data_IF_739956262209
#
_entry.id   IF_739956262209
#
_cell.length_a   1.000
_cell.length_b   1.000
_cell.length_c   1.000
_cell.angle_alpha   90.00
_cell.angle_beta   90.00
_cell.angle_gamma   90.00
#
_symmetry.space_group_name_H-M   'P 1'
#
loop_
_entity.id
_entity.type
_entity.pdbx_description
1 polymer ?
#
# COMPACT_ATOMS: atom_id res chain seq x y z
N UNK A 1 -4.02 3.43 -27.70
CA UNK A 1 -2.70 2.64 -27.23
C UNK A 1 -2.15 3.19 -26.96
N UNK A 2 -1.69 3.68 -25.87
CA UNK A 2 -0.89 4.45 -25.50
C UNK A 2 0.72 3.84 -25.88
N UNK A 3 1.60 4.72 -26.27
CA UNK A 3 2.94 3.77 -26.77
C UNK A 3 3.55 4.18 -24.92
N UNK A 4 3.62 2.26 -24.24
CA UNK A 4 4.55 2.84 -22.81
C UNK A 4 5.77 2.97 -23.84
N UNK A 5 6.48 4.24 -23.29
CA UNK A 5 8.15 4.36 -23.70
C UNK A 5 8.94 3.09 -23.34
N UNK A 6 9.27 2.53 -24.10
CA UNK A 6 10.02 1.00 -24.10
C UNK A 6 11.11 1.41 -23.45
N UNK A 7 12.22 2.83 -22.98
CA UNK A 7 12.88 2.68 -21.67
C UNK A 7 11.91 2.76 -20.71
N UNK A 8 11.25 3.24 -20.29
CA UNK A 8 10.53 2.78 -18.97
C UNK A 8 10.22 1.65 -18.43
N UNK A 9 9.97 1.09 -19.41
CA UNK A 9 9.75 -0.62 -19.00
C UNK A 9 11.24 -1.39 -18.89
N UNK A 10 11.80 -0.32 -19.47
CA UNK A 10 13.37 -1.36 -19.21
C UNK A 10 14.24 -0.78 -17.89
N UNK A 11 13.71 0.13 -17.59
CA UNK A 11 13.99 1.16 -16.24
C UNK A 11 13.31 0.78 -15.18
N UNK A 12 12.12 0.05 -15.44
CA UNK A 12 11.23 -0.79 -14.13
C UNK A 12 11.83 -1.96 -13.52
N UNK A 13 11.72 -2.98 -14.92
CA UNK A 13 12.44 -3.95 -15.07
C UNK A 13 13.71 -4.35 -14.24
N UNK A 14 14.74 -3.36 -14.79
CA UNK A 14 15.64 -3.38 -13.60
C UNK A 14 15.97 -2.96 -12.66
N UNK A 15 15.31 -1.76 -12.20
CA UNK A 15 15.14 -1.39 -10.89
C UNK A 15 14.24 -2.30 -9.87
N UNK A 16 13.61 -3.29 -10.69
CA UNK A 16 13.04 -4.06 -9.73
C UNK A 16 13.87 -5.43 -9.44
N UNK A 17 14.59 -6.00 -10.57
CA UNK A 17 15.81 -6.69 -10.22
C UNK A 17 16.84 -5.95 -8.92
N UNK A 18 17.02 -4.75 -8.97
CA UNK A 18 17.90 -4.03 -8.20
C UNK A 18 17.44 -4.54 -6.59
N UNK A 19 16.29 -4.18 -6.18
CA UNK A 19 15.64 -3.48 -5.24
C UNK A 19 14.91 -4.75 -4.53
N UNK A 20 14.65 -6.26 -5.24
CA UNK A 20 14.54 -7.43 -5.11
C UNK A 20 15.81 -8.17 -4.66
N UNK A 21 17.01 -7.66 -4.74
CA UNK A 21 18.12 -8.02 -4.55
C UNK A 21 18.60 -9.49 -5.34
N UNK A 22 18.05 -9.17 -6.78
CA UNK A 22 18.36 -10.35 -7.78
C UNK A 22 19.83 -9.66 -8.46
N UNK A 23 19.60 -8.42 -8.31
CA UNK A 23 21.21 -7.65 -8.78
C UNK A 23 21.75 -7.22 -7.52
N UNK A 24 23.02 -7.84 -7.15
CA UNK A 24 23.30 -7.28 -5.66
C UNK A 24 23.92 -5.92 -5.71
N UNK A 25 24.18 -5.61 -4.74
CA UNK A 25 25.06 -4.02 -4.95
C UNK A 25 26.54 -4.77 -5.05
N UNK A 26 27.25 -3.90 -5.86
CA UNK A 26 28.33 -3.89 -6.61
C UNK A 26 28.52 -4.92 -7.77
N UNK A 27 27.84 -5.32 -7.87
CA UNK A 27 27.61 -6.64 -9.11
C UNK A 27 27.19 -5.44 -10.20
N UNK A 28 27.95 -6.33 -11.44
CA UNK A 28 28.18 -5.56 -12.87
C UNK A 28 26.70 -5.65 -13.22
N UNK A 29 26.01 -4.77 -14.23
CA UNK A 29 25.07 -5.18 -14.66
C UNK A 29 25.37 -5.29 -16.23
N UNK A 30 24.28 -6.42 -17.02
CA UNK A 30 24.64 -6.58 -18.71
C UNK A 30 25.26 -5.16 -19.10
N UNK A 31 25.87 -5.60 -19.77
CA UNK A 31 26.32 -4.19 -21.26
C UNK A 31 25.27 -3.79 -21.64
N UNK A 32 25.43 -1.95 -22.39
CA UNK A 32 24.22 -1.73 -23.10
C UNK A 32 23.97 -2.36 -24.80
N UNK A 33 24.68 -3.51 -24.78
CA UNK A 33 24.36 -4.54 -26.43
C UNK A 33 23.70 -5.84 -25.68
N UNK A 34 24.17 -5.93 -24.57
CA UNK A 34 23.24 -7.09 -24.05
C UNK A 34 22.15 -6.86 -23.56
N UNK A 35 21.74 -5.65 -23.06
CA UNK A 35 20.53 -5.20 -22.55
C UNK A 35 19.71 -4.47 -23.91
N UNK A 36 20.28 -4.17 -24.94
CA UNK A 36 19.53 -4.02 -26.00
C UNK A 36 19.14 -5.24 -27.04
N UNK A 37 19.71 -6.56 -26.63
CA UNK A 37 19.48 -7.38 -27.66
C UNK A 37 18.18 -8.27 -26.58
N UNK A 38 18.80 -8.40 -25.02
CA UNK A 38 17.31 -8.64 -24.36
C UNK A 38 16.35 -8.09 -24.77
N UNK A 39 16.15 -6.84 -24.51
CA UNK A 39 15.02 -6.52 -24.15
C UNK A 39 14.14 -5.69 -25.73
N UNK A 40 14.95 -5.89 -26.64
CA UNK A 40 14.48 -5.30 -28.31
C UNK A 40 14.54 -3.74 -28.74
N UNK A 41 15.29 -2.89 -27.55
CA UNK A 41 15.41 -1.63 -27.44
C UNK A 41 16.59 -1.41 -28.45
N UNK A 42 16.60 0.17 -28.71
CA UNK A 42 17.49 0.71 -29.53
C UNK A 42 18.73 1.37 -28.30
N UNK A 43 20.11 1.26 -28.72
CA UNK A 43 21.33 1.54 -27.31
C UNK A 43 20.84 3.02 -26.94
N UNK A 44 20.19 3.88 -27.33
CA UNK A 44 20.03 5.14 -26.99
C UNK A 44 18.45 5.05 -26.08
N UNK A 45 17.99 4.18 -26.34
CA UNK A 45 17.26 3.40 -25.17
C UNK A 45 17.51 2.95 -23.97
N UNK A 46 17.89 2.29 -24.01
CA UNK A 46 18.65 1.49 -23.46
C UNK A 46 19.70 2.63 -22.50
N UNK A 47 20.43 3.79 -22.68
CA UNK A 47 21.09 4.48 -21.97
C UNK A 47 20.09 5.83 -21.51
N UNK A 48 19.11 5.98 -21.74
CA UNK A 48 18.24 6.53 -21.40
C UNK A 48 17.48 6.19 -20.08
N UNK A 49 17.62 4.61 -20.24
CA UNK A 49 16.89 4.00 -18.93
C UNK A 49 18.05 3.92 -17.80
N UNK A 50 19.53 3.68 -18.13
CA UNK A 50 20.62 3.35 -17.15
C UNK A 50 20.96 5.18 -16.99
N UNK A 51 20.66 5.83 -17.79
CA UNK A 51 21.20 7.40 -17.11
C UNK A 51 19.82 7.71 -15.84
N UNK A 52 18.65 7.18 -15.93
CA UNK A 52 17.79 7.75 -14.57
C UNK A 52 18.06 7.06 -13.29
N UNK A 53 18.12 5.58 -13.69
CA UNK A 53 18.44 4.84 -12.85
C UNK A 53 19.79 5.11 -12.20
N UNK A 54 20.89 5.83 -12.85
CA UNK A 54 22.14 6.42 -11.96
C UNK A 54 21.59 7.78 -11.44
N UNK A 55 20.98 8.67 -11.90
CA UNK A 55 20.30 9.59 -11.07
C UNK A 55 19.59 9.70 -10.20
N UNK A 56 19.04 8.36 -10.14
CA UNK A 56 18.13 7.79 -9.16
C UNK A 56 18.57 6.94 -7.65
N UNK A 57 20.29 6.97 -7.92
CA UNK A 57 21.02 6.33 -7.54
C UNK A 57 21.42 4.44 -7.61
N UNK A 58 20.22 4.11 -7.71
CA UNK A 58 20.71 2.82 -8.43
C UNK A 58 21.38 2.00 -8.64
N UNK A 59 22.57 2.74 -9.70
CA UNK A 59 23.98 2.16 -10.56
C UNK A 59 25.13 3.70 -10.54
N UNK A 60 25.77 3.06 -10.90
CA UNK A 60 26.89 4.02 -11.08
C UNK A 60 27.66 3.56 -11.99
N UNK A 61 28.60 4.31 -12.91
CA UNK A 61 29.19 3.72 -13.97
C UNK A 61 30.48 4.38 -13.89
N UNK A 62 31.67 3.14 -13.86
CA UNK A 62 33.19 2.94 -14.12
C UNK A 62 33.44 3.21 -15.46
N UNK A 63 34.56 4.17 -15.24
CA UNK A 63 35.04 4.41 -16.76
C UNK A 63 35.78 3.42 -16.97
N UNK A 64 35.48 2.59 -18.25
CA UNK A 64 35.86 1.51 -18.85
C UNK A 64 35.71 0.07 -18.59
N UNK A 65 34.77 0.24 -17.29
CA UNK A 65 34.82 -1.38 -16.63
C UNK A 65 33.53 -1.59 -16.47
N UNK A 66 32.53 -0.38 -16.74
CA UNK A 66 30.96 -0.92 -17.22
C UNK A 66 30.32 -0.30 -16.05
N UNK A 67 28.97 -0.27 -16.25
CA UNK A 67 27.81 -0.32 -14.94
C UNK A 67 27.84 -0.79 -13.83
N UNK A 68 27.39 -0.54 -12.36
CA UNK A 68 27.43 -1.43 -11.60
C UNK A 68 26.22 -1.01 -10.69
N UNK A 69 25.79 -2.24 -10.16
CA UNK A 69 24.63 -2.32 -8.53
C UNK A 69 25.31 -0.84 -7.49
N UNK A 70 24.89 -0.05 -7.13
CA UNK A 70 24.85 1.12 -6.43
C UNK A 70 24.86 0.20 -5.02
N UNK A 71 25.53 0.02 -3.54
CA UNK A 71 25.75 -0.07 -2.55
C UNK A 71 24.28 0.84 -1.98
N UNK A 72 24.53 1.94 -2.16
CA UNK A 72 23.22 2.97 -2.20
C UNK A 72 21.76 2.42 -2.48
N UNK A 73 21.60 1.57 -3.48
CA UNK A 73 20.58 0.66 -3.69
C UNK A 73 20.05 0.03 -2.79
N UNK A 74 20.70 -0.72 -2.00
CA UNK A 74 20.22 -1.51 -1.10
C UNK A 74 19.96 -0.02 0.46
N UNK A 75 19.92 1.10 0.84
CA UNK A 75 19.65 2.25 1.29
C UNK A 75 18.39 2.91 0.62
N UNK A 76 17.84 2.71 0.03
CA UNK A 76 16.68 3.31 -0.82
C UNK A 76 15.85 2.48 0.08
N UNK A 77 16.42 1.93 0.89
CA UNK A 77 15.03 1.05 1.95
C UNK A 77 15.43 1.64 3.17
N UNK A 78 16.12 2.64 3.26
CA UNK A 78 16.23 3.30 5.11
C UNK A 78 16.13 5.19 4.52
N UNK A 79 14.85 5.54 4.29
CA UNK A 79 14.46 6.47 4.64
C UNK A 79 13.90 6.90 5.30
N UNK A 80 13.79 6.02 6.24
CA UNK A 80 13.06 6.40 7.33
C UNK A 80 11.63 7.37 7.53
N UNK A 81 10.82 6.97 6.48
CA UNK A 81 9.69 7.24 6.20
C UNK A 81 8.77 5.71 6.30
N UNK A 82 7.95 6.46 7.00
CA UNK A 82 6.39 5.24 6.60
C UNK A 82 5.48 5.87 6.42
N UNK A 83 4.81 5.22 5.59
CA UNK A 83 3.48 5.96 4.84
C UNK A 83 2.26 5.48 5.43
N UNK A 84 1.71 6.61 5.91
CA UNK A 84 0.09 6.50 6.30
C UNK A 84 -1.22 6.78 5.57
N UNK A 85 -2.00 5.95 4.73
CA UNK A 85 -2.66 6.05 3.82
C UNK A 85 -3.89 5.72 4.74
N UNK A 86 -5.09 7.26 4.55
CA UNK A 86 -5.77 6.84 5.46
C UNK A 86 -7.65 7.21 4.26
N UNK A 87 -8.47 6.78 4.68
CA UNK A 87 -9.46 7.69 3.87
C UNK A 87 -9.98 8.74 4.21
N UNK A 88 -9.75 9.21 5.44
CA UNK A 88 -10.46 10.24 5.97
C UNK A 88 -9.09 11.56 7.16
N UNK A 89 -9.32 11.96 6.86
CA UNK A 89 -8.01 12.97 7.67
C UNK A 89 -8.22 13.79 9.04
N UNK A 90 -10.07 14.27 9.46
CA UNK A 90 -10.12 14.84 10.31
C UNK A 90 -11.35 14.56 10.29
N UNK A 91 -12.02 13.08 10.48
CA UNK A 91 -13.22 12.39 10.80
C UNK A 91 -12.14 11.82 12.20
N UNK A 92 -13.14 11.94 13.47
CA UNK A 92 -13.92 11.45 14.70
C UNK A 92 -12.33 10.63 15.57
N UNK A 93 -11.83 9.22 14.72
CA UNK A 93 -11.06 9.05 15.42
C UNK A 93 -9.41 8.69 14.75
N UNK A 94 -9.69 9.45 13.88
CA UNK A 94 -8.00 9.16 12.88
C UNK A 94 -6.99 10.39 13.30
N UNK A 95 -7.25 11.39 13.58
CA UNK A 95 -6.67 12.16 14.41
C UNK A 95 -5.88 11.22 15.89
N UNK A 96 -6.73 10.74 16.56
CA UNK A 96 -6.19 9.67 17.63
C UNK A 96 -5.35 8.93 17.17
N UNK A 97 -5.34 7.96 16.07
CA UNK A 97 -4.71 6.82 14.93
C UNK A 97 -3.16 7.72 14.85
N UNK A 98 -3.66 8.54 13.81
CA UNK A 98 -2.09 9.43 13.69
C UNK A 98 -1.62 9.71 14.51
N UNK A 99 -2.26 10.28 15.65
CA UNK A 99 -1.27 10.89 16.67
C UNK A 99 -0.59 9.84 17.37
N UNK A 100 -1.03 8.52 17.69
CA UNK A 100 -0.79 7.28 18.31
C UNK A 100 0.41 6.61 17.35
N UNK A 101 0.47 6.74 15.95
CA UNK A 101 1.67 6.30 14.89
C UNK A 101 2.42 7.00 15.08
N UNK A 102 2.26 8.36 15.12
CA UNK A 102 3.68 9.44 14.74
C UNK A 102 4.02 8.88 16.50
N UNK A 103 3.45 9.28 17.32
CA UNK A 103 4.45 9.02 18.39
C UNK A 103 5.52 8.06 18.62
N UNK A 104 5.15 6.55 18.11
CA UNK A 104 5.81 5.87 18.27
C UNK A 104 6.59 5.70 17.15
N UNK A 105 6.62 6.03 15.71
CA UNK A 105 7.47 6.23 14.51
C UNK A 105 8.87 7.31 15.16
N UNK A 106 8.02 8.28 15.64
CA UNK A 106 9.45 9.28 15.77
C UNK A 106 10.22 9.33 16.99
N UNK A 107 9.84 7.94 18.17
CA UNK A 107 10.69 7.74 18.93
C UNK A 107 11.92 6.99 18.61
N UNK A 108 11.11 6.26 17.42
CA UNK A 108 11.84 4.67 16.57
C UNK A 108 12.63 5.64 15.56
N UNK A 109 12.95 7.21 15.22
CA UNK A 109 13.32 7.92 14.21
C UNK A 109 13.02 7.80 12.58
N UNK A 110 11.58 7.26 12.75
CA UNK A 110 11.26 7.76 11.39
C UNK A 110 10.21 9.07 11.11
N UNK A 111 9.94 9.49 9.90
CA UNK A 111 8.82 10.89 9.78
C UNK A 111 8.06 9.73 8.86
N UNK A 112 6.48 10.42 9.26
CA UNK A 112 5.52 10.21 8.51
C UNK A 112 5.32 10.84 7.31
N UNK A 113 5.01 9.69 6.25
CA UNK A 113 4.30 10.62 4.98
C UNK A 113 2.45 10.37 4.76
N UNK A 114 2.18 11.39 4.95
CA UNK A 114 0.24 10.83 4.97
C UNK A 114 -0.35 11.37 3.56
N UNK A 115 -0.91 10.94 3.81
CA UNK A 115 -2.34 10.59 2.78
C UNK A 115 -3.37 10.32 2.42
N UNK A 116 -4.08 10.64 1.88
CA UNK A 116 -5.56 11.10 1.86
C UNK A 116 -6.45 10.29 0.89
N UNK A 117 -7.25 9.07 0.92
CA UNK A 117 -7.57 8.70 -0.80
C UNK A 117 -8.73 9.43 -0.56
N UNK A 118 -10.01 10.01 0.22
CA UNK A 118 -11.08 10.37 0.32
C UNK A 118 -12.13 9.28 -0.39
N UNK A 119 -11.94 8.04 0.61
CA UNK A 119 -12.28 7.10 0.47
C UNK A 119 -12.58 6.26 -1.29
N UNK A 120 -11.61 7.05 -1.94
CA UNK A 120 -11.62 6.47 -3.69
C UNK A 120 -10.23 5.37 -3.74
N UNK A 121 -10.72 4.40 -4.25
CA UNK A 121 -9.93 3.49 -4.81
C UNK A 121 -8.91 4.01 -5.98
N UNK A 122 -9.87 4.73 -6.95
CA UNK A 122 -8.13 5.70 -7.69
C UNK A 122 -7.68 6.50 -7.00
N UNK A 123 -8.40 7.05 -5.78
CA UNK A 123 -7.05 7.80 -5.59
C UNK A 123 -5.96 7.32 -4.20
N UNK A 124 -6.27 6.30 -4.04
CA UNK A 124 -5.85 4.76 -3.32
C UNK A 124 -4.48 4.24 -3.96
N UNK A 125 -4.93 4.21 -5.50
CA UNK A 125 -3.40 3.89 -6.71
C UNK A 125 -2.67 4.79 -6.93
N UNK A 126 -3.13 6.26 -6.79
CA UNK A 126 -2.75 7.52 -7.28
C UNK A 126 -1.74 7.05 -6.05
N UNK A 127 -2.02 7.12 -4.79
CA UNK A 127 -1.10 7.26 -3.11
C UNK A 127 -0.20 6.64 -3.69
N UNK A 128 -0.29 5.01 -4.06
CA UNK A 128 0.61 4.31 -3.50
C UNK A 128 1.58 4.09 -4.54
N UNK A 129 1.37 4.74 -6.00
CA UNK A 129 2.00 4.70 -7.37
C UNK A 129 3.13 5.98 -6.58
N UNK A 130 2.43 6.97 -6.10
CA UNK A 130 3.25 8.16 -5.62
C UNK A 130 4.61 7.78 -4.66
N UNK A 131 4.08 7.14 -3.43
CA UNK A 131 4.93 6.31 -2.58
C UNK A 131 5.85 5.69 -3.19
N UNK A 132 5.44 4.57 -3.72
CA UNK A 132 6.26 3.57 -4.76
C UNK A 132 7.44 4.61 -5.56
N UNK A 133 7.33 5.56 -5.91
CA UNK A 133 8.14 6.37 -6.82
C UNK A 133 9.05 7.34 -5.74
N UNK A 134 8.64 7.65 -4.52
CA UNK A 134 9.30 8.57 -3.36
C UNK A 134 10.43 7.38 -2.58
N UNK A 135 10.05 6.42 -2.16
CA UNK A 135 10.70 5.35 -1.61
C UNK A 135 10.16 5.37 -0.44
N UNK A 136 9.56 4.67 0.57
CA UNK A 136 9.15 4.51 1.92
C UNK A 136 9.84 2.65 2.11
N UNK A 137 10.18 2.82 3.98
CA UNK A 137 10.45 1.84 4.53
C UNK A 137 9.04 1.03 5.05
N UNK A 138 7.80 1.35 5.12
CA UNK A 138 6.69 1.09 5.17
C UNK A 138 5.98 1.86 4.95
N UNK A 139 4.30 0.92 5.07
CA UNK A 139 3.19 1.52 4.89
C UNK A 139 2.12 0.78 5.82
N UNK A 140 1.35 2.02 6.39
CA UNK A 140 0.00 1.94 7.17
C UNK A 140 -1.03 1.88 6.64
N UNK A 141 -2.39 1.19 5.93
CA UNK A 141 -3.25 1.53 5.33
C UNK A 141 -4.18 1.73 5.97
N UNK A 142 -5.62 1.99 5.20
CA UNK A 142 -7.02 2.16 5.24
C UNK A 142 -7.03 1.69 4.16
N UNK A 143 -7.68 0.56 3.46
CA UNK A 143 -7.98 0.70 1.94
C UNK A 143 -9.14 0.91 1.88
N UNK A 144 -9.47 1.63 0.58
CA UNK A 144 -10.93 2.37 0.02
C UNK A 144 -11.84 1.06 -0.17
N UNK A 145 -12.87 1.54 0.73
CA UNK A 145 -13.95 0.59 -0.27
C UNK A 145 -13.38 -0.92 -0.05
N UNK A 146 -13.33 -1.80 0.91
CA UNK A 146 -12.73 -2.67 1.29
C UNK A 146 -13.38 -3.53 1.33
N UNK A 147 -14.69 -3.78 0.90
CA UNK A 147 -15.71 -4.31 0.85
C UNK A 147 -16.11 -4.79 -1.19
N UNK A 148 -15.31 -4.36 -1.71
CA UNK A 148 -15.34 -4.13 -3.04
C UNK A 148 -13.91 -4.48 -3.53
N UNK A 149 -13.88 -5.59 -4.75
CA UNK A 149 -12.71 -5.91 -5.59
C UNK A 149 -11.59 -4.79 -5.40
N UNK A 150 -10.57 -5.31 -5.01
CA UNK A 150 -9.20 -4.47 -5.29
C UNK A 150 -8.64 -4.63 -6.56
N UNK A 151 -9.27 -3.22 -8.03
CA UNK A 151 -8.47 -3.28 -8.97
C UNK A 151 -7.25 -3.10 -9.14
N UNK A 152 -6.40 -2.26 -8.18
CA UNK A 152 -4.66 -2.41 -8.54
C UNK A 152 -4.44 -3.30 -7.32
N UNK A 153 -4.62 -4.41 -7.68
CA UNK A 153 -3.80 -5.44 -6.61
C UNK A 153 -2.50 -5.65 -6.77
N UNK A 154 -2.49 -5.11 -8.20
CA UNK A 154 -1.14 -5.22 -8.57
C UNK A 154 0.14 -4.39 -7.98
N UNK A 155 -0.21 -3.09 -7.05
CA UNK A 155 0.66 -2.04 -6.94
C UNK A 155 0.67 -2.52 -5.34
N UNK A 156 -0.04 -3.58 -4.68
CA UNK A 156 0.68 -4.38 -3.32
C UNK A 156 1.07 -5.19 -4.02
N UNK A 157 1.51 -5.95 -4.99
CA UNK A 157 2.25 -7.10 -5.34
C UNK A 157 3.56 -6.10 -5.68
N UNK A 158 3.59 -5.20 -6.26
CA UNK A 158 4.81 -4.54 -6.26
C UNK A 158 5.96 -4.35 -4.80
N UNK A 159 4.91 -3.47 -3.81
CA UNK A 159 4.97 -3.70 -2.09
C UNK A 159 5.67 -5.16 -1.89
N UNK A 160 5.32 -5.98 -2.61
CA UNK A 160 5.92 -7.07 -2.00
C UNK A 160 7.08 -6.90 -2.60
N UNK A 161 6.98 -7.09 -4.03
CA UNK A 161 8.58 -7.74 -4.69
C UNK A 161 9.54 -6.43 -4.65
N UNK A 162 9.32 -5.39 -3.78
CA UNK A 162 10.14 -4.18 -3.26
C UNK A 162 10.30 -4.51 -1.80
N UNK A 163 9.53 -6.13 -1.03
CA UNK A 163 9.85 -5.93 0.18
C UNK A 163 9.90 -4.37 1.72
N UNK A 164 8.77 -3.88 0.67
CA UNK A 164 7.96 -3.07 1.87
C UNK A 164 6.78 -3.62 2.32
N UNK A 165 7.39 -3.65 3.75
CA UNK A 165 6.35 -4.33 4.75
C UNK A 165 5.28 -3.43 4.45
N UNK A 166 3.99 -3.69 4.59
CA UNK A 166 2.35 -3.31 4.99
C UNK A 166 1.36 -3.79 5.79
N UNK A 167 1.06 -3.02 6.63
CA UNK A 167 -0.30 -3.42 7.29
C UNK A 167 -1.58 -2.58 7.06
N UNK A 168 -2.56 -3.34 7.10
CA UNK A 168 -3.59 -2.91 7.02
C UNK A 168 -4.52 -2.49 8.17
N UNK A 169 -5.24 -1.28 8.19
CA UNK A 169 -6.10 -0.66 9.72
C UNK A 169 -7.31 -0.43 9.26
N UNK A 170 -8.25 -1.08 10.21
CA UNK A 170 -9.51 -0.78 9.94
C UNK A 170 -10.31 -1.35 9.06
N UNK A 171 -9.78 -1.73 8.03
CA UNK A 171 -10.48 -3.00 7.08
C UNK A 171 -9.27 -3.84 6.46
N UNK A 172 -10.02 -4.63 5.54
CA UNK A 172 -8.65 -5.32 4.40
C UNK A 172 -9.30 -5.74 3.49
N UNK A 173 -8.50 -6.14 2.60
CA UNK A 173 -9.10 -6.21 0.87
C UNK A 173 -8.54 -7.98 1.23
N UNK A 174 -10.41 -8.61 0.87
CA UNK A 174 -10.75 -10.00 0.85
C UNK A 174 -9.35 -10.53 -0.28
N UNK A 175 -8.52 -10.08 -1.16
CA UNK A 175 -7.95 -11.02 -1.55
C UNK A 175 -6.64 -10.46 -0.85
N UNK A 176 -6.73 -10.19 0.02
CA UNK A 176 -5.22 -9.64 0.86
C UNK A 176 -5.55 -9.97 2.18
N UNK A 177 -6.66 -11.02 2.60
CA UNK A 177 -6.74 -11.14 3.56
C UNK A 177 -5.42 -11.86 4.37
N UNK A 178 -4.60 -12.50 3.92
CA UNK A 178 -3.32 -13.25 4.42
C UNK A 178 -2.14 -12.12 5.25
N UNK A 179 -2.87 -10.64 4.82
CA UNK A 179 -1.69 -9.97 5.07
C UNK A 179 -1.86 -9.39 6.45
N UNK A 180 -1.01 -8.58 6.84
CA UNK A 180 -1.07 -8.23 8.07
C UNK A 180 -2.30 -7.24 8.48
N UNK A 181 -2.96 -6.86 9.49
CA UNK A 181 -3.86 -6.16 9.43
C UNK A 181 -4.18 -6.50 11.06
N UNK A 182 -4.73 -5.04 11.32
CA UNK A 182 -5.08 -4.55 12.64
C UNK A 182 -6.54 -4.02 13.10
N UNK A 183 -7.83 -4.64 13.38
CA UNK A 183 -9.05 -4.64 12.92
C UNK A 183 -9.80 -4.31 14.33
N UNK A 184 -11.25 -3.92 14.31
CA UNK A 184 -12.14 -3.47 15.14
C UNK A 184 -12.65 -5.22 15.30
N UNK A 185 -13.34 -6.06 16.20
CA UNK A 185 -14.42 -6.64 15.99
C UNK A 185 -15.58 -5.97 15.91
N UNK A 186 -16.11 -5.37 14.57
CA UNK A 186 -16.90 -4.23 14.53
C UNK A 186 -18.23 -5.64 14.18
N UNK A 187 -18.39 -7.06 14.33
CA UNK A 187 -19.28 -7.93 14.25
C UNK A 187 -19.59 -7.59 15.84
N UNK A 188 -18.72 -8.10 16.82
CA UNK A 188 -19.00 -7.62 18.21
C UNK A 188 -20.09 -6.37 18.25
N UNK A 189 -19.32 -5.10 18.05
CA UNK A 189 -19.73 -3.93 18.23
C UNK A 189 -20.78 -3.68 17.63
N UNK A 190 -21.44 -3.84 16.38
CA UNK A 190 -22.76 -3.87 16.04
C UNK A 190 -23.79 -4.95 16.67
N UNK A 191 -23.40 -6.12 17.12
CA UNK A 191 -24.33 -6.67 18.34
C UNK A 191 -24.08 -6.20 19.58
N UNK A 192 -23.57 -5.38 20.16
CA UNK A 192 -23.30 -4.50 21.55
C UNK A 192 -24.22 -4.00 21.69
N UNK A 193 -24.32 -2.85 21.02
CA UNK A 193 -24.81 -1.75 20.43
C UNK A 193 -26.32 -2.34 20.17
N UNK A 194 -26.27 -3.05 19.38
CA UNK A 194 -27.86 -3.73 19.05
C UNK A 194 -28.94 -4.09 20.64
N UNK A 195 -28.22 -5.39 21.05
CA UNK A 195 -28.21 -6.01 22.33
C UNK A 195 -28.73 -4.68 23.55
N UNK A 196 -27.87 -3.76 23.62
CA UNK A 196 -28.18 -2.68 24.50
C UNK A 196 -29.39 -1.92 24.47
N UNK A 197 -29.76 -1.11 22.83
CA UNK A 197 -30.76 -0.77 22.62
C UNK A 197 -31.93 -2.21 23.07
N UNK A 198 -32.49 -3.46 22.92
CA UNK A 198 -33.48 -3.91 23.19
C UNK A 198 -33.44 -3.98 24.87
N UNK A 199 -32.21 -4.00 25.82
CA UNK A 199 -32.42 -4.01 26.56
C UNK A 199 -32.84 -2.87 27.53
N UNK A 200 -33.02 -1.72 26.70
CA UNK A 200 -33.85 -0.33 26.84
C UNK A 200 -34.86 -0.91 26.44
N UNK A 201 -36.00 -1.73 26.21
CA UNK A 201 -36.57 -2.19 25.47
C UNK A 201 -37.72 -1.65 23.99
N UNK A 202 -36.07 -1.27 23.23
CA UNK A 202 -37.02 -0.84 22.13
C UNK A 202 -37.13 -1.91 21.06
N UNK A 203 -37.93 -2.31 20.09
CA UNK A 203 -38.35 -3.64 19.17
C UNK A 203 -38.21 -2.84 17.82
N UNK A 204 -38.25 -1.51 17.62
CA UNK A 204 -38.46 -0.85 16.09
C UNK A 204 -36.60 -0.49 16.03
N UNK A 205 -36.09 -1.04 15.81
CA UNK A 205 -34.80 -0.28 15.90
C UNK A 205 -34.16 -0.19 14.19
N UNK A 206 -33.66 0.75 13.64
CA UNK A 206 -33.64 0.92 12.30
C UNK A 206 -32.07 0.95 12.27
N UNK A 207 -30.90 -0.32 11.51
CA UNK A 207 -29.74 -0.12 11.29
C UNK A 207 -29.40 1.06 9.72
N UNK A 208 -28.55 1.61 10.32
CA UNK A 208 -27.80 2.37 8.97
C UNK A 208 -26.34 2.39 8.83
N UNK A 209 -25.92 1.51 7.63
CA UNK A 209 -24.71 1.15 7.46
C UNK A 209 -24.04 1.64 6.20
N UNK A 210 -22.88 1.22 6.26
CA UNK A 210 -22.09 1.59 4.75
C UNK A 210 -21.62 0.35 4.22
N UNK A 211 -22.35 0.36 3.07
CA UNK A 211 -22.18 -1.35 2.39
C UNK A 211 -20.66 -1.33 1.80
N UNK A 212 -20.28 -0.30 1.39
CA UNK A 212 -18.63 -0.49 0.56
C UNK A 212 -17.46 -0.33 1.32
N UNK A 213 -17.77 -0.70 2.90
CA UNK A 213 -16.55 -1.15 3.28
C UNK A 213 -16.75 -2.65 4.30
N UNK A 214 -15.96 -3.54 4.99
CA UNK A 214 -15.97 -4.29 5.13
C UNK A 214 -16.70 -3.77 7.01
N UNK A 215 -16.12 -2.96 7.77
CA UNK A 215 -16.86 -2.39 9.08
C UNK A 215 -18.46 -2.09 9.02
N UNK A 216 -18.47 -1.79 7.93
CA UNK A 216 -20.29 -1.94 7.71
C UNK A 216 -20.86 -3.06 7.48
N UNK A 217 -20.49 -3.56 6.66
CA UNK A 217 -21.13 -5.12 6.49
C UNK A 217 -20.37 -6.08 7.77
N UNK A 218 -19.94 -6.01 8.32
CA UNK A 218 -19.51 -6.68 9.79
C UNK A 218 -20.16 -6.47 10.79
N UNK A 219 -20.14 -4.46 11.00
CA UNK A 219 -21.47 -4.21 11.75
C UNK A 219 -22.89 -4.63 11.48
N UNK A 220 -23.52 -4.41 10.34
CA UNK A 220 -24.69 -4.53 10.05
C UNK A 220 -24.74 -6.45 10.59
N UNK A 221 -24.01 -7.38 10.60
CA UNK A 221 -24.49 -8.91 10.90
C UNK A 221 -24.63 -9.03 11.92
N UNK A 222 -23.68 -8.04 12.97
CA UNK A 222 -23.53 -8.08 14.46
C UNK A 222 -24.88 -7.78 14.93
N UNK A 223 -25.48 -6.80 13.94
CA UNK A 223 -26.96 -5.79 14.61
C UNK A 223 -28.39 -7.15 14.11
N UNK A 224 -28.14 -7.48 12.91
CA UNK A 224 -28.97 -9.09 12.49
C UNK A 224 -29.17 -10.20 13.95
N UNK A 225 -27.83 -10.45 13.69
CA UNK A 225 -27.85 -11.67 15.09
C UNK A 225 -28.36 -10.58 15.85
N UNK A 226 -28.39 -10.09 17.21
CA UNK A 226 -28.69 -9.62 17.94
C UNK A 226 -30.23 -9.37 17.73
N UNK A 227 -30.93 -8.97 16.57
CA UNK A 227 -32.26 -9.18 16.65
C UNK A 227 -32.51 -10.32 16.30
N UNK A 228 -32.32 -11.19 15.84
CA UNK A 228 -32.59 -12.78 15.47
C UNK A 228 -32.15 -13.54 17.31
N UNK A 229 -31.28 -13.45 17.77
CA UNK A 229 -31.28 -13.65 18.88
C UNK A 229 -32.40 -13.12 20.18
N UNK A 230 -32.97 -11.82 19.71
CA UNK A 230 -34.33 -11.34 20.50
C UNK A 230 -35.66 -11.45 19.88
N UNK A 231 -36.08 -12.27 18.82
CA UNK A 231 -36.94 -12.76 18.53
C UNK A 231 -37.79 -11.47 17.37
N UNK A 232 -37.06 -10.84 17.24
CA UNK A 232 -37.50 -9.04 17.09
C UNK A 232 -37.55 -9.38 15.09
N UNK A 233 -37.96 -9.23 14.35
CA UNK A 233 -38.15 -8.55 12.78
C UNK A 233 -37.03 -8.23 12.20
N UNK A 234 -36.40 -7.61 11.18
CA UNK A 234 -35.77 -6.92 10.85
C UNK A 234 -35.91 -6.77 9.11
#
# INVERSE_FOLDING_TARGET
>A
MDKKLKYYDLMEDLRKQIVSGKIKPGEKLPSENELSGTYQVSRQTVRKALQILQNEGYIYAEHGRGTFCSEMARRTGETKNIAVVTTYLSDYIFPRVIQGIDKVLTENGYSILLKNTRNSRNMEAKCLEELLQKGIDGLIIEPSKSQIFCKHINLYQTLDEYRIPYVFIQGSYAQLAEKPHILLDDCLGGYLVTRYLISLGHHHIIGIFKADDTQGQQRHKGYVQALQEAGIAY
#
